data_IF_833826424808
#
_entry.id   IF_833826424808
#
_cell.length_a   1.000
_cell.length_b   1.000
_cell.length_c   1.000
_cell.angle_alpha   90.00
_cell.angle_beta   90.00
_cell.angle_gamma   90.00
#
_symmetry.space_group_name_H-M   'P 1'
#
loop_
_entity.id
_entity.type
_entity.pdbx_description
1 polymer ?
#
# COMPACT_ATOMS: atom_id res chain seq x y z
N UNK A 1 13.35 15.81 -4.03
CA UNK A 1 13.60 14.17 -2.70
C UNK A 1 13.71 12.84 -3.44
N UNK A 2 14.95 12.65 -2.55
CA UNK A 2 15.20 11.40 -3.54
C UNK A 2 14.25 10.30 -3.27
N UNK A 3 14.06 9.54 -4.55
CA UNK A 3 13.01 8.11 -4.43
C UNK A 3 13.70 7.09 -3.93
N UNK A 4 13.57 6.68 -2.48
CA UNK A 4 14.33 5.41 -2.29
C UNK A 4 14.43 4.29 -3.10
N UNK A 5 15.27 3.41 -2.68
CA UNK A 5 15.79 1.70 -3.60
C UNK A 5 14.46 1.32 -2.75
N UNK A 6 14.21 1.38 -2.06
CA UNK A 6 12.85 0.34 -1.64
C UNK A 6 12.18 1.40 -0.52
N UNK A 7 10.81 0.63 -0.63
CA UNK A 7 9.72 1.90 -0.13
C UNK A 7 9.27 1.06 1.64
N UNK A 8 9.67 -0.19 1.51
CA UNK A 8 9.34 -1.02 2.72
C UNK A 8 8.45 -1.96 2.04
N UNK A 9 8.01 -2.21 1.13
CA UNK A 9 7.26 -3.27 0.31
C UNK A 9 8.12 -3.81 -0.69
N UNK A 10 7.69 -4.99 -0.73
CA UNK A 10 7.75 -5.38 -1.94
C UNK A 10 6.64 -5.58 -2.86
N UNK A 11 6.35 -6.42 -3.98
CA UNK A 11 5.49 -6.73 -5.25
C UNK A 11 4.00 -6.28 -4.10
N UNK A 12 3.72 -5.66 -4.78
CA UNK A 12 1.53 -5.17 -4.22
C UNK A 12 0.97 -5.90 -5.56
N UNK A 13 0.30 -6.80 -4.86
CA UNK A 13 -0.78 -7.50 -5.48
C UNK A 13 -2.08 -7.36 -5.35
N UNK A 14 -2.98 -6.53 -6.29
CA UNK A 14 -4.33 -6.42 -6.44
C UNK A 14 -5.10 -7.32 -6.24
N UNK A 15 -5.85 -8.04 -5.08
CA UNK A 15 -6.56 -9.34 -4.47
C UNK A 15 -7.90 -9.24 -4.95
N UNK A 16 -8.42 -7.89 -4.84
CA UNK A 16 -10.24 -7.77 -5.22
C UNK A 16 -10.37 -6.60 -5.21
N UNK A 17 -11.61 -5.83 -6.17
CA UNK A 17 -12.09 -4.92 -5.81
C UNK A 17 -13.38 -5.32 -5.08
N UNK A 18 -13.84 -4.38 -4.23
CA UNK A 18 -14.97 -5.12 -3.10
C UNK A 18 -15.46 -3.68 -2.86
N UNK A 19 -16.77 -3.25 -3.76
CA UNK A 19 -17.37 -1.67 -4.08
C UNK A 19 -16.29 -0.78 -4.20
N UNK A 20 -16.25 0.30 -3.11
CA UNK A 20 -15.29 1.23 -3.46
C UNK A 20 -13.70 0.87 -2.73
N UNK A 21 -14.18 0.20 -2.59
CA UNK A 21 -12.41 -0.49 -2.20
C UNK A 21 -11.51 -1.24 -2.93
N UNK A 22 -10.19 -1.10 -2.92
CA UNK A 22 -9.28 -1.97 -3.34
C UNK A 22 -8.43 -2.92 -2.37
N UNK A 23 -8.74 -4.11 -2.76
CA UNK A 23 -7.82 -4.62 -1.38
C UNK A 23 -6.45 -5.21 -2.37
N UNK A 24 -5.61 -5.14 -1.25
CA UNK A 24 -4.03 -5.31 -2.02
C UNK A 24 -3.32 -6.14 -0.81
N UNK A 25 -2.62 -6.62 -1.19
CA UNK A 25 -0.90 -7.25 -0.35
C UNK A 25 0.22 -7.38 -0.83
N UNK A 26 1.10 -6.94 -0.04
CA UNK A 26 2.05 -6.76 -0.10
C UNK A 26 3.29 -7.31 0.85
N UNK A 27 4.34 -8.02 0.00
CA UNK A 27 5.41 -8.75 1.42
C UNK A 27 6.01 -7.07 1.72
N UNK A 28 6.92 -7.05 2.96
CA UNK A 28 7.09 -6.66 3.79
C UNK A 28 8.45 -6.64 3.59
N UNK A 29 9.64 -5.44 3.09
CA UNK A 29 11.23 -5.72 2.42
C UNK A 29 12.01 -5.11 3.81
N UNK A 30 11.18 -4.62 5.18
CA UNK A 30 11.74 -4.25 6.06
C UNK A 30 11.95 -5.03 7.31
N UNK A 31 12.33 -4.20 8.25
CA UNK A 31 11.86 -4.68 10.09
C UNK A 31 10.57 -3.91 10.54
N UNK A 32 9.83 -2.89 9.83
CA UNK A 32 8.86 -2.34 10.47
C UNK A 32 8.13 -1.64 9.33
N UNK A 33 6.19 -1.13 9.60
CA UNK A 33 5.43 -1.07 8.93
C UNK A 33 4.97 -0.02 9.31
N UNK A 34 4.01 1.26 8.71
CA UNK A 34 3.06 2.10 9.05
C UNK A 34 2.44 2.30 7.64
N UNK A 35 1.16 2.77 8.12
CA UNK A 35 0.02 3.40 7.07
C UNK A 35 -0.44 3.95 7.51
N UNK A 36 -0.88 5.37 7.20
CA UNK A 36 -1.73 6.45 7.16
C UNK A 36 -2.45 6.58 6.25
N UNK A 37 -4.04 6.28 6.30
CA UNK A 37 -5.10 6.31 4.80
C UNK A 37 -5.94 5.67 3.91
N UNK A 38 -4.92 4.28 4.52
CA UNK A 38 -5.94 2.85 4.11
C UNK A 38 -6.16 2.37 5.32
N UNK A 39 -7.10 1.37 5.30
CA UNK A 39 -7.23 0.63 6.34
C UNK A 39 -6.80 -0.56 6.38
N UNK A 40 -5.88 -1.05 7.10
CA UNK A 40 -4.96 -2.54 6.97
C UNK A 40 -4.44 -2.61 7.87
N UNK A 41 -3.96 -4.21 7.68
CA UNK A 41 -2.37 -4.65 8.97
C UNK A 41 -1.99 -5.68 8.65
N UNK A 42 -0.66 -5.64 9.22
CA UNK A 42 0.31 -6.23 8.62
C UNK A 42 1.43 -7.00 9.69
N UNK A 43 1.67 -7.77 9.80
CA UNK A 43 3.08 -8.21 11.05
C UNK A 43 4.32 -8.19 10.07
N UNK A 44 5.10 -7.94 10.59
CA UNK A 44 6.71 -8.36 11.05
C UNK A 44 7.16 -9.60 11.53
N UNK A 45 8.05 -10.76 10.84
CA UNK A 45 8.50 -11.56 11.96
C UNK A 45 9.95 -11.40 12.12
N UNK A 46 10.38 -11.83 13.38
CA UNK A 46 11.59 -11.37 13.83
C UNK A 46 12.58 -12.08 12.93
N UNK A 47 12.51 -12.69 11.78
CA UNK A 47 13.59 -13.57 11.10
C UNK A 47 13.73 -12.66 9.55
N UNK A 48 12.90 -11.40 9.50
CA UNK A 48 13.28 -10.63 8.60
C UNK A 48 12.02 -11.15 7.51
N UNK A 49 10.76 -10.57 7.51
CA UNK A 49 9.88 -11.19 6.72
C UNK A 49 8.80 -10.16 7.12
N UNK A 50 7.34 -10.51 6.17
CA UNK A 50 6.22 -10.15 6.40
C UNK A 50 5.03 -9.85 5.10
N UNK A 51 3.98 -9.69 5.67
CA UNK A 51 2.90 -8.99 5.21
C UNK A 51 2.24 -8.29 5.33
N UNK A 52 1.82 -7.40 4.44
CA UNK A 52 0.12 -6.18 5.24
C UNK A 52 -0.63 -6.99 4.22
N UNK A 53 -1.97 -6.78 4.44
CA UNK A 53 -2.86 -6.46 3.73
C UNK A 53 -3.82 -4.88 3.59
N UNK A 54 -3.69 -4.56 2.46
CA UNK A 54 -4.26 -3.12 2.31
C UNK A 54 -5.90 -3.24 1.55
N UNK A 55 -6.54 -2.05 2.53
CA UNK A 55 -7.43 -1.93 2.08
C UNK A 55 -7.95 -0.14 1.45
N UNK A 56 -7.91 0.01 0.44
CA UNK A 56 -8.17 1.50 0.28
C UNK A 56 -9.09 2.05 -0.74
N UNK A 57 -9.98 2.53 -0.24
CA UNK A 57 -11.02 3.33 -1.21
C UNK A 57 -10.74 4.79 -1.84
N UNK A 58 -11.66 5.25 -2.69
CA UNK A 58 -10.58 6.15 -3.81
C UNK A 58 -10.70 7.76 -2.73
N UNK A 59 -10.00 8.84 -2.83
CA UNK A 59 -9.52 10.00 -2.02
C UNK A 59 -7.99 10.51 -1.67
N UNK A 60 -7.86 10.97 -0.57
CA UNK A 60 -6.90 11.20 -0.45
C UNK A 60 -5.83 10.00 -0.71
N UNK A 61 -4.64 10.24 -0.76
CA UNK A 61 -3.17 9.33 -0.85
C UNK A 61 -2.92 9.10 0.54
N UNK A 62 -2.77 7.70 0.65
CA UNK A 62 -2.25 6.86 1.89
C UNK A 62 -0.89 7.01 1.90
N UNK A 63 -0.43 7.75 2.98
CA UNK A 63 0.84 7.36 3.21
C UNK A 63 1.47 5.74 3.86
N UNK A 64 2.71 5.62 3.20
CA UNK A 64 3.41 4.14 3.48
C UNK A 64 4.65 4.74 3.74
N UNK A 65 5.73 4.03 5.23
CA UNK A 65 5.87 4.40 5.97
C UNK A 65 7.06 5.33 6.01
N UNK A 66 6.31 6.69 5.64
CA UNK A 66 6.61 7.93 5.40
C UNK A 66 7.56 8.22 4.08
N UNK A 67 7.61 7.38 3.25
CA UNK A 67 8.38 7.27 2.13
C UNK A 67 7.50 7.30 0.69
N UNK A 68 6.22 6.10 0.96
CA UNK A 68 5.43 6.22 -0.27
C UNK A 68 4.17 6.86 -0.43
N UNK A 69 3.70 7.68 -1.38
CA UNK A 69 2.27 7.78 -1.46
C UNK A 69 1.21 6.94 -2.63
N UNK A 70 0.05 6.53 -1.74
CA UNK A 70 -0.35 5.48 -2.84
C UNK A 70 -2.01 5.86 -3.08
N UNK A 71 -2.40 6.45 -3.89
CA UNK A 71 -3.91 6.75 -3.92
C UNK A 71 -4.59 5.84 -4.97
N UNK A 72 -5.43 5.58 -4.66
CA UNK A 72 -6.63 4.92 -5.33
C UNK A 72 -7.24 6.58 -6.03
N UNK A 73 -7.12 6.47 -7.60
CA UNK A 73 -7.70 7.50 -8.20
C UNK A 73 -9.00 7.46 -8.49
N UNK A 74 -9.21 6.22 -8.94
CA UNK A 74 -11.01 5.83 -9.15
C UNK A 74 -11.06 4.16 -9.62
N UNK A 75 -12.19 3.65 -9.29
CA UNK A 75 -12.90 2.44 -8.89
C UNK A 75 -13.85 2.40 -10.18
N UNK A 76 -13.70 1.86 -10.93
CA UNK A 76 -14.58 0.83 -12.14
C UNK A 76 -15.05 -0.35 -11.58
N UNK A 77 -16.11 -0.61 -11.78
CA UNK A 77 -16.72 -1.84 -11.24
C UNK A 77 -15.74 -3.03 -10.96
N UNK A 78 -14.35 -3.69 -12.20
CA UNK A 78 -13.81 -4.78 -11.84
C UNK A 78 -12.53 -3.89 -11.55
N UNK A 79 -12.09 -2.56 -11.94
CA UNK A 79 -10.96 -1.92 -12.33
C UNK A 79 -10.62 -0.66 -11.63
N UNK A 80 -9.42 -0.81 -10.94
CA UNK A 80 -8.85 0.61 -10.55
C UNK A 80 -7.52 1.24 -11.25
N UNK A 81 -7.50 2.49 -10.81
CA UNK A 81 -6.83 3.23 -10.80
C UNK A 81 -6.09 3.60 -10.13
N UNK A 82 -4.45 3.44 -9.56
CA UNK A 82 -3.77 3.13 -8.72
C UNK A 82 -2.56 4.40 -9.49
N UNK A 83 -2.26 5.62 -8.14
CA UNK A 83 -1.06 6.79 -8.46
C UNK A 83 -0.20 6.04 -7.13
N UNK A 84 0.57 5.32 -7.35
CA UNK A 84 2.20 5.72 -6.79
C UNK A 84 3.50 6.38 -7.17
N UNK A 85 3.66 7.02 -5.83
CA UNK A 85 4.95 7.86 -6.23
C UNK A 85 5.74 7.78 -4.78
N UNK A 86 7.04 8.60 -4.67
CA UNK A 86 7.13 8.78 -2.99
C UNK A 86 6.47 9.99 -2.82
N UNK A 87 6.41 9.66 -1.30
CA UNK A 87 5.77 10.25 -0.50
C UNK A 87 6.82 12.05 0.05
N UNK A 88 5.63 13.32 -0.10
CA UNK A 88 6.40 14.72 -1.01
C UNK A 88 5.83 15.01 -1.95
#
# INVERSE_FOLDING_TARGET
>A
MTVPATYGLGQIKVTAIAGREVEMVAQLTGSGFSVSGCSGGGGVSSEGGGGVGLSCGEGPAATINDAMSLKVVKIHDTAAVLRIKPAG
#
